data_IF_367551378083
#
_entry.id   IF_367551378083
#
_cell.length_a   1.000
_cell.length_b   1.000
_cell.length_c   1.000
_cell.angle_alpha   90.00
_cell.angle_beta   90.00
_cell.angle_gamma   90.00
#
_symmetry.space_group_name_H-M   'P 1'
#
loop_
_entity.id
_entity.type
_entity.pdbx_description
1 polymer ?
#
# COMPACT_ATOMS: atom_id res chain seq x y z
N UNK A 1 -7.15 -21.27 1.10
CA UNK A 1 -7.54 -22.78 1.49
C UNK A 1 -7.61 -23.41 2.92
N UNK A 2 -8.14 -23.57 3.59
CA UNK A 2 -8.39 -24.35 4.71
C UNK A 2 -7.29 -25.46 4.53
N UNK A 3 -6.87 -25.91 5.24
CA UNK A 3 -6.46 -27.60 5.04
C UNK A 3 -7.38 -28.38 4.74
N UNK A 4 -7.06 -29.56 3.96
CA UNK A 4 -8.23 -30.88 3.71
C UNK A 4 -8.19 -31.90 4.71
N UNK A 5 -8.80 -31.26 6.57
CA UNK A 5 -8.97 -31.84 7.30
C UNK A 5 -9.98 -32.78 7.23
N UNK A 6 -9.83 -34.15 6.78
CA UNK A 6 -11.76 -34.89 6.85
C UNK A 6 -12.09 -35.46 8.09
N UNK A 7 -13.03 -35.35 8.94
CA UNK A 7 -14.08 -35.62 9.57
C UNK A 7 -13.85 -37.23 9.39
N UNK A 8 -13.84 -37.97 10.29
CA UNK A 8 -13.87 -39.72 10.18
C UNK A 8 -14.34 -39.84 11.46
N UNK A 9 -15.40 -41.00 11.49
CA UNK A 9 -16.04 -41.83 12.40
C UNK A 9 -15.07 -42.86 12.86
N UNK A 10 -14.92 -42.37 14.43
CA UNK A 10 -14.27 -43.34 15.58
C UNK A 10 -14.23 -44.95 14.67
N UNK A 11 -15.74 -45.48 14.53
CA UNK A 11 -15.77 -46.46 13.61
C UNK A 11 -15.27 -47.14 13.10
N UNK A 12 -14.79 -46.19 12.16
CA UNK A 12 -14.05 -46.42 10.72
C UNK A 12 -12.59 -46.58 11.23
N UNK A 13 -11.90 -46.25 11.84
CA UNK A 13 -10.51 -46.21 12.23
C UNK A 13 -10.20 -47.51 13.16
N UNK A 14 -8.96 -48.14 12.86
CA UNK A 14 -8.44 -49.00 12.93
C UNK A 14 -8.05 -49.16 14.58
N UNK A 15 -8.58 -50.24 15.43
CA UNK A 15 -8.04 -50.00 16.89
C UNK A 15 -6.72 -49.62 17.34
N UNK A 16 -5.83 -50.12 16.54
CA UNK A 16 -4.46 -50.01 16.48
C UNK A 16 -3.95 -48.29 16.02
N UNK A 17 -4.91 -47.52 15.67
CA UNK A 17 -4.85 -46.02 15.07
C UNK A 17 -5.96 -45.06 15.96
N UNK A 18 -6.24 -45.45 17.58
CA UNK A 18 -7.63 -44.66 17.87
C UNK A 18 -6.73 -43.97 18.72
N UNK A 19 -4.81 -43.53 18.80
CA UNK A 19 -4.73 -43.11 19.50
C UNK A 19 -4.07 -41.65 18.71
N UNK A 20 -4.39 -40.20 19.57
CA UNK A 20 -3.65 -39.56 18.52
C UNK A 20 -2.12 -39.10 19.22
N UNK A 21 -0.96 -39.07 18.19
CA UNK A 21 0.08 -39.21 17.74
C UNK A 21 0.60 -37.69 18.71
N UNK A 22 -0.16 -37.11 19.13
CA UNK A 22 0.42 -35.71 19.67
C UNK A 22 0.03 -35.30 21.32
N UNK A 23 -1.25 -35.47 21.44
CA UNK A 23 -1.80 -35.58 22.94
C UNK A 23 -1.40 -37.12 23.59
N UNK A 24 -1.42 -38.38 22.71
CA UNK A 24 -1.66 -39.44 22.94
C UNK A 24 -2.67 -39.97 23.94
N UNK A 25 -3.56 -39.70 23.75
CA UNK A 25 -5.01 -39.92 24.20
C UNK A 25 -5.73 -40.59 22.78
N UNK A 26 -7.15 -40.90 23.70
CA UNK A 26 -7.81 -41.45 22.68
C UNK A 26 -8.62 -40.76 21.84
N UNK A 27 -8.43 -41.14 20.61
CA UNK A 27 -9.10 -40.02 19.50
C UNK A 27 -11.43 -40.34 19.90
N UNK A 28 -11.58 -39.43 20.24
CA UNK A 28 -13.23 -38.96 20.76
C UNK A 28 -13.24 -39.84 21.96
N UNK A 29 -12.79 -39.30 22.63
CA UNK A 29 -12.85 -39.86 23.85
C UNK A 29 -13.49 -38.90 25.10
N UNK A 30 -14.09 -38.71 25.78
CA UNK A 30 -14.86 -37.82 26.48
C UNK A 30 -13.81 -35.93 26.90
N UNK A 31 -12.26 -36.72 26.76
CA UNK A 31 -11.50 -35.07 26.84
C UNK A 31 -11.10 -35.35 24.89
N UNK A 32 -11.39 -35.70 24.11
CA UNK A 32 -10.89 -35.79 22.93
C UNK A 32 -11.12 -35.72 22.08
N UNK A 33 -10.33 -34.41 21.02
CA UNK A 33 -11.53 -33.69 19.71
C UNK A 33 -11.83 -34.62 18.77
N UNK A 34 -12.64 -34.00 17.91
CA UNK A 34 -13.33 -34.61 16.62
C UNK A 34 -12.14 -35.35 16.10
N UNK A 35 -12.13 -36.72 15.95
CA UNK A 35 -11.00 -37.20 14.42
C UNK A 35 -10.91 -36.43 13.23
N UNK A 36 -9.65 -36.25 12.66
CA UNK A 36 -9.53 -35.97 11.65
C UNK A 36 -8.32 -36.76 10.96
N UNK A 37 -8.50 -36.72 9.83
CA UNK A 37 -7.55 -37.36 8.72
C UNK A 37 -7.19 -36.75 8.26
N UNK A 38 -5.57 -37.20 7.43
CA UNK A 38 -4.96 -36.47 6.77
C UNK A 38 -4.58 -37.04 5.37
N UNK A 39 -4.64 -36.08 4.50
CA UNK A 39 -3.95 -36.82 3.16
C UNK A 39 -3.35 -37.89 2.99
N UNK A 40 -1.94 -37.65 3.88
CA UNK A 40 -1.56 -38.97 4.24
C UNK A 40 -2.08 -40.19 4.76
N UNK A 41 -3.13 -39.92 5.23
CA UNK A 41 -4.12 -40.67 5.82
C UNK A 41 -4.01 -41.33 7.23
N UNK A 42 -3.06 -40.69 8.34
CA UNK A 42 -2.88 -40.47 9.27
C UNK A 42 -4.04 -39.51 10.44
N UNK A 43 -4.42 -40.12 11.51
CA UNK A 43 -5.26 -39.68 12.17
C UNK A 43 -4.47 -39.00 13.92
N UNK A 44 -5.56 -37.58 13.98
CA UNK A 44 -5.55 -36.95 15.05
C UNK A 44 -6.54 -36.32 15.55
N UNK A 45 -6.65 -35.58 16.72
CA UNK A 45 -7.75 -34.88 16.87
C UNK A 45 -7.44 -33.75 16.20
N UNK A 46 -8.72 -33.12 16.20
CA UNK A 46 -8.55 -31.61 15.12
C UNK A 46 -7.98 -30.41 16.07
N UNK A 47 -8.07 -30.54 17.33
CA UNK A 47 -7.22 -29.42 17.68
C UNK A 47 -6.02 -29.24 18.10
N UNK A 48 -5.39 -30.98 17.75
CA UNK A 48 -3.86 -30.95 18.29
C UNK A 48 -3.39 -30.78 17.06
N UNK A 49 -4.22 -30.89 15.88
CA UNK A 49 -3.60 -30.89 14.49
C UNK A 49 -3.41 -29.42 14.10
N UNK A 50 -4.62 -29.09 14.49
CA UNK A 50 -4.36 -27.29 13.94
C UNK A 50 -3.51 -26.21 14.17
N UNK A 51 -2.98 -27.20 16.14
CA UNK A 51 -2.53 -26.32 16.94
C UNK A 51 -1.03 -26.75 16.07
N UNK A 52 -0.71 -27.91 15.65
CA UNK A 52 0.73 -28.35 14.83
C UNK A 52 1.15 -27.25 13.46
N UNK A 53 -0.05 -27.07 13.01
CA UNK A 53 -0.34 -26.24 11.69
C UNK A 53 0.12 -24.89 11.97
N UNK A 54 -0.47 -24.06 12.85
CA UNK A 54 -0.93 -23.10 13.33
C UNK A 54 1.13 -23.08 14.28
N UNK A 55 1.80 -23.42 14.58
CA UNK A 55 2.98 -23.49 14.96
C UNK A 55 4.16 -23.60 14.01
N UNK A 56 3.71 -22.88 12.36
CA UNK A 56 4.65 -23.26 11.02
C UNK A 56 4.91 -24.38 10.92
N UNK A 57 4.80 -25.40 11.30
CA UNK A 57 4.54 -26.35 10.16
C UNK A 57 3.61 -26.78 9.82
N UNK A 58 4.07 -27.37 8.42
CA UNK A 58 3.17 -27.51 7.34
C UNK A 58 3.43 -29.50 7.72
N UNK A 59 3.82 -30.11 7.85
CA UNK A 59 4.31 -31.81 7.55
C UNK A 59 3.41 -32.34 8.88
N UNK A 60 3.36 -33.11 8.45
CA UNK A 60 2.61 -34.49 9.69
C UNK A 60 3.66 -34.77 10.24
N UNK A 61 3.30 -34.88 11.32
CA UNK A 61 4.15 -35.63 12.53
C UNK A 61 4.75 -36.87 12.35
N UNK A 62 3.79 -37.88 11.82
CA UNK A 62 4.22 -39.05 11.34
C UNK A 62 4.46 -39.66 10.28
N UNK A 63 4.72 -39.36 9.12
CA UNK A 63 5.35 -39.70 7.86
C UNK A 63 5.90 -38.38 7.36
N UNK A 64 6.08 -36.99 7.89
CA UNK A 64 6.69 -36.13 7.43
C UNK A 64 6.26 -35.33 6.17
N UNK A 65 4.99 -36.20 5.50
CA UNK A 65 4.58 -35.74 4.12
C UNK A 65 3.64 -34.20 4.66
N UNK A 66 3.87 -33.38 3.60
CA UNK A 66 3.96 -32.07 3.53
C UNK A 66 1.75 -32.17 3.14
N UNK A 67 1.08 -32.03 4.57
CA UNK A 67 -0.07 -31.83 4.61
C UNK A 67 -0.86 -30.56 3.89
N UNK A 68 -0.34 -29.74 3.15
CA UNK A 68 -0.75 -28.29 2.63
C UNK A 68 -0.51 -29.18 1.36
N UNK A 69 -1.29 -29.54 0.54
CA UNK A 69 -0.44 -29.88 -0.80
C UNK A 69 -1.40 -29.00 -1.77
N UNK A 70 -1.03 -28.15 -3.02
CA UNK A 70 -1.41 -27.68 -3.73
C UNK A 70 -2.37 -26.58 -3.41
N UNK A 71 -1.78 -25.12 -2.70
CA UNK A 71 -2.30 -24.24 -4.06
C UNK A 71 -2.13 -22.99 -2.44
N UNK A 72 -2.08 -22.89 -1.64
CA UNK A 72 -2.19 -21.99 -0.72
C UNK A 72 -1.05 -21.05 0.16
N UNK A 73 -0.38 -22.14 0.62
CA UNK A 73 1.50 -21.40 0.73
C UNK A 73 2.02 -21.20 -0.18
N UNK A 74 2.49 -21.18 -1.25
CA UNK A 74 3.00 -20.53 -1.80
C UNK A 74 3.26 -19.37 -2.08
N UNK A 75 2.14 -18.26 -1.41
CA UNK A 75 1.81 -17.16 -1.87
C UNK A 75 2.38 -16.24 -0.80
N UNK A 76 2.10 -16.95 0.69
CA UNK A 76 3.00 -16.11 1.67
C UNK A 76 4.64 -16.29 1.71
N UNK A 77 5.12 -17.82 1.51
CA UNK A 77 6.39 -18.12 0.93
C UNK A 77 7.06 -17.21 -0.16
N UNK A 78 6.44 -16.91 -1.09
CA UNK A 78 6.39 -16.61 -2.41
C UNK A 78 6.79 -14.65 -1.50
N UNK A 79 5.88 -14.53 -0.89
CA UNK A 79 5.62 -12.81 -0.34
C UNK A 79 6.65 -12.81 0.65
N UNK A 80 7.20 -13.89 1.42
CA UNK A 80 8.41 -13.76 2.29
C UNK A 80 9.95 -13.71 1.48
N UNK A 81 9.61 -14.35 0.20
CA UNK A 81 11.03 -14.40 -0.97
C UNK A 81 10.92 -13.36 -1.50
N UNK A 82 9.63 -12.50 -2.03
CA UNK A 82 10.11 -10.79 -2.23
C UNK A 82 10.69 -10.01 -1.68
N UNK A 83 10.12 -10.32 -0.73
CA UNK A 83 10.15 -9.20 0.96
C UNK A 83 11.80 -9.24 0.81
N UNK A 84 12.52 -10.46 1.14
CA UNK A 84 13.71 -11.12 1.20
C UNK A 84 14.70 -10.18 -0.17
N UNK A 85 13.86 -10.37 -1.52
CA UNK A 85 14.69 -9.88 -3.05
C UNK A 85 14.62 -8.41 -2.67
N UNK A 86 13.55 -7.83 -1.79
CA UNK A 86 13.47 -6.39 -2.24
C UNK A 86 14.73 -5.66 -1.33
N UNK A 87 14.70 -6.15 0.26
CA UNK A 87 15.68 -5.78 0.88
C UNK A 87 17.13 -6.11 0.59
N UNK A 88 17.35 -7.40 -0.12
CA UNK A 88 18.72 -7.37 -1.05
C UNK A 88 19.25 -6.24 -1.91
N UNK A 89 18.04 -6.07 -2.83
CA UNK A 89 17.83 -4.86 -3.63
C UNK A 89 18.30 -3.24 -2.86
N UNK A 90 17.60 -3.19 -2.54
CA UNK A 90 18.06 -1.85 -1.35
C UNK A 90 19.22 -1.97 -1.12
N UNK A 91 19.71 -2.61 -0.43
CA UNK A 91 21.35 -2.69 0.17
C UNK A 91 22.50 -2.75 -1.16
N UNK A 92 22.11 -3.37 -2.57
CA UNK A 92 22.82 -3.52 -3.33
C UNK A 92 22.61 -1.79 -3.81
N UNK A 93 21.76 -1.28 -4.31
CA UNK A 93 21.42 0.36 -4.19
C UNK A 93 22.54 1.04 -3.30
N UNK A 94 22.17 1.05 -2.46
CA UNK A 94 23.21 1.56 -1.67
C UNK A 94 25.16 1.73 -1.17
N UNK A 95 24.89 0.30 -1.58
CA UNK A 95 26.53 -0.37 -2.12
C UNK A 95 27.45 0.82 -3.22
N UNK A 96 26.14 0.25 -4.20
CA UNK A 96 26.23 1.06 -5.18
C UNK A 96 26.61 2.64 -5.25
N UNK A 97 25.43 3.31 -4.63
CA UNK A 97 25.88 5.16 -4.27
C UNK A 97 27.35 5.11 -3.61
N UNK A 98 27.60 4.30 -2.76
CA UNK A 98 28.42 4.19 -1.62
C UNK A 98 29.98 4.55 -2.73
N UNK A 99 29.86 3.79 -3.83
CA UNK A 99 30.82 2.74 -4.56
C UNK A 99 30.94 4.30 -5.67
N UNK A 100 29.81 4.90 -5.81
CA UNK A 100 29.84 5.91 -6.83
C UNK A 100 30.27 6.77 -6.18
N UNK A 101 30.36 7.38 -4.52
CA UNK A 101 30.90 8.19 -3.78
C UNK A 101 31.90 8.67 -3.71
N UNK A 102 32.89 7.14 -3.37
CA UNK A 102 34.11 6.95 -3.17
C UNK A 102 34.80 7.15 -4.25
N UNK A 103 34.11 6.87 -5.47
CA UNK A 103 34.88 7.13 -6.83
C UNK A 103 34.76 8.35 -7.10
N UNK A 104 34.05 9.47 -7.00
CA UNK A 104 33.97 10.87 -7.27
C UNK A 104 35.01 10.99 -5.91
N UNK A 105 35.04 10.53 -4.75
CA UNK A 105 36.46 10.88 -3.88
C UNK A 105 37.78 10.57 -4.62
N UNK A 106 37.92 9.75 -5.12
CA UNK A 106 39.30 8.81 -5.18
C UNK A 106 39.91 10.09 -7.18
N UNK A 107 38.32 10.28 -7.77
CA UNK A 107 38.78 11.12 -8.99
C UNK A 107 38.42 12.54 -8.80
N UNK A 108 37.81 13.18 -7.41
CA UNK A 108 37.36 14.30 -7.82
C UNK A 108 37.95 15.02 -6.47
N UNK A 109 38.66 14.19 -6.04
CA UNK A 109 39.73 14.80 -4.75
C UNK A 109 41.00 15.47 -5.14
N UNK A 110 41.53 16.09 -6.13
CA UNK A 110 42.42 16.64 -6.29
C UNK A 110 42.54 18.25 -6.68
N UNK A 111 41.59 18.83 -5.93
CA UNK A 111 41.12 20.10 -5.93
C UNK A 111 41.71 20.76 -5.07
N UNK A 112 42.51 20.34 -4.18
CA UNK A 112 43.55 21.41 -3.35
C UNK A 112 44.63 22.19 -4.21
N UNK A 113 43.27 22.93 -5.03
CA UNK A 113 44.15 24.22 -5.21
C UNK A 113 44.30 24.85 -4.15
N UNK A 114 45.43 25.52 -3.74
CA UNK A 114 45.60 26.38 -2.96
C UNK A 114 44.39 27.07 -2.83
N UNK A 115 43.33 28.24 -2.45
CA UNK A 115 42.80 29.55 -2.47
C UNK A 115 43.97 30.63 -2.55
N UNK A 116 45.19 31.09 -3.41
CA UNK A 116 45.91 32.20 -3.64
C UNK A 116 44.52 33.34 -3.39
N UNK A 117 44.70 34.19 -2.30
CA UNK A 117 44.27 35.28 -1.88
C UNK A 117 43.96 35.88 -3.04
N UNK A 118 42.88 36.27 -3.73
CA UNK A 118 42.47 37.12 -4.33
C UNK A 118 43.05 38.68 -3.91
N UNK A 119 44.15 38.93 -3.72
CA UNK A 119 44.71 40.21 -4.11
C UNK A 119 45.90 40.45 -4.95
N UNK A 120 45.33 41.57 -5.99
CA UNK A 120 46.18 41.51 -6.89
C UNK A 120 46.15 41.58 -8.63
N UNK A 121 45.80 42.24 -9.10
CA UNK A 121 46.32 42.32 -10.77
C UNK A 121 45.21 41.73 -12.21
N UNK A 122 44.88 42.41 -12.69
CA UNK A 122 44.58 42.19 -14.29
C UNK A 122 46.12 41.99 -14.81
N UNK A 123 46.05 41.50 -16.11
CA UNK A 123 45.98 41.60 -17.23
C UNK A 123 45.27 40.99 -17.49
N UNK A 124 44.30 40.86 -19.48
CA UNK A 124 43.49 40.77 -20.02
C UNK A 124 44.47 40.04 -21.17
N UNK A 125 43.01 39.03 -21.74
CA UNK A 125 43.82 38.00 -22.72
C UNK A 125 44.48 36.56 -22.91
N UNK A 126 43.63 35.36 -23.01
CA UNK A 126 44.01 34.09 -23.38
C UNK A 126 42.79 33.74 -23.25
N UNK A 127 42.24 33.47 -24.42
CA UNK A 127 40.98 32.58 -24.87
C UNK A 127 41.66 30.92 -25.13
N UNK A 128 41.47 30.67 -24.05
CA UNK A 128 41.35 28.92 -24.14
C UNK A 128 40.98 28.22 -25.29
N UNK A 129 42.01 28.16 -26.13
CA UNK A 129 42.12 26.95 -27.44
C UNK A 129 41.40 25.62 -27.17
N UNK A 130 39.71 25.64 -27.11
CA UNK A 130 39.34 24.25 -27.00
C UNK A 130 39.92 23.51 -28.21
N UNK A 131 41.08 22.42 -27.77
CA UNK A 131 41.48 20.99 -28.46
C UNK A 131 40.28 20.40 -28.96
N UNK A 132 39.81 20.28 -29.95
CA UNK A 132 38.88 19.36 -30.68
C UNK A 132 39.14 17.55 -30.68
N UNK A 133 38.81 16.99 -29.83
CA UNK A 133 38.70 15.48 -29.04
C UNK A 133 37.84 14.34 -29.99
N UNK A 134 38.63 13.85 -31.10
CA UNK A 134 38.55 13.12 -32.26
C UNK A 134 37.33 12.08 -31.11
N UNK A 135 36.09 11.75 -31.62
CA UNK A 135 35.53 10.03 -30.83
C UNK A 135 35.76 8.86 -31.14
N UNK A 136 36.09 8.11 -30.24
CA UNK A 136 36.61 6.84 -30.37
C UNK A 136 35.66 5.87 -30.94
N UNK A 137 35.93 4.79 -31.74
CA UNK A 137 34.62 4.52 -32.50
C UNK A 137 34.40 2.66 -31.89
N UNK A 138 32.68 2.72 -31.60
CA UNK A 138 31.94 1.39 -30.82
C UNK A 138 32.23 0.20 -31.41
N UNK A 139 32.70 -0.62 -30.33
CA UNK A 139 32.60 -2.04 -30.51
C UNK A 139 31.33 -2.79 -30.33
N UNK A 140 30.93 -3.81 -30.92
CA UNK A 140 30.00 -4.38 -31.92
C UNK A 140 29.07 -5.58 -30.70
N UNK A 141 27.67 -5.96 -31.22
CA UNK A 141 26.67 -6.31 -30.45
C UNK A 141 26.46 -7.77 -30.35
N UNK A 142 26.16 -8.81 -29.52
CA UNK A 142 26.18 -9.65 -28.89
C UNK A 142 24.40 -10.21 -29.23
N UNK A 143 24.34 -11.63 -29.52
CA UNK A 143 22.61 -12.11 -29.78
C UNK A 143 21.90 -12.74 -29.43
N UNK A 144 20.84 -12.85 -28.55
CA UNK A 144 20.08 -13.67 -28.28
C UNK A 144 18.83 -14.04 -29.39
N UNK A 145 18.54 -14.96 -29.72
CA UNK A 145 17.23 -16.14 -30.89
C UNK A 145 16.84 -16.77 -29.64
N UNK A 146 15.36 -16.46 -29.52
CA UNK A 146 14.62 -17.80 -29.04
C UNK A 146 12.94 -17.69 -29.12
N UNK A 147 12.04 -18.38 -30.17
CA UNK A 147 10.74 -17.73 -30.45
C UNK A 147 9.41 -19.05 -29.59
N UNK A 148 8.40 -18.19 -29.43
CA UNK A 148 7.24 -18.72 -28.75
C UNK A 148 6.67 -18.18 -29.48
N UNK A 149 5.30 -19.18 -29.61
CA UNK A 149 4.46 -18.70 -30.59
C UNK A 149 2.79 -18.35 -30.36
N UNK A 150 2.19 -17.40 -31.34
CA UNK A 150 0.69 -16.67 -30.55
C UNK A 150 -0.05 -17.80 -30.63
N UNK A 151 -1.75 -16.99 -30.59
CA UNK A 151 -2.51 -16.82 -31.12
C UNK A 151 -3.61 -15.77 -31.41
N UNK A 152 -3.90 -15.28 -32.58
CA UNK A 152 -5.31 -14.71 -33.00
C UNK A 152 -6.08 -13.56 -33.26
N UNK A 153 -6.29 -12.48 -33.75
CA UNK A 153 -6.91 -11.29 -33.70
C UNK A 153 -8.43 -11.75 -33.96
N UNK A 154 -9.21 -10.79 -33.38
CA UNK A 154 -10.69 -10.15 -33.44
C UNK A 154 -10.51 -8.79 -33.42
N UNK A 155 -11.18 -7.65 -34.42
CA UNK A 155 -11.14 -6.12 -34.70
C UNK A 155 -12.67 -5.73 -34.11
N UNK A 156 -12.64 -4.71 -33.86
CA UNK A 156 -14.03 -4.15 -33.24
C UNK A 156 -14.06 -2.85 -33.76
N UNK A 157 -15.16 -2.28 -34.14
CA UNK A 157 -15.89 -0.96 -35.44
C UNK A 157 -15.37 0.35 -34.70
N UNK A 158 -15.59 1.24 -35.40
CA UNK A 158 -15.09 2.39 -35.20
C UNK A 158 -16.04 3.42 -33.96
N UNK A 159 -15.61 4.46 -33.53
CA UNK A 159 -15.65 5.82 -32.15
C UNK A 159 -15.95 6.99 -33.06
N UNK A 160 -17.19 7.36 -32.64
CA UNK A 160 -18.03 8.74 -32.43
C UNK A 160 -17.89 9.73 -31.45
N UNK A 161 -16.68 10.47 -32.19
CA UNK A 161 -16.89 11.91 -31.12
C UNK A 161 -17.79 12.95 -30.69
N UNK A 162 -17.50 13.43 -29.80
CA UNK A 162 -18.24 14.23 -29.05
C UNK A 162 -17.34 15.78 -28.65
N UNK A 163 -18.23 16.58 -29.14
CA UNK A 163 -17.41 18.33 -28.32
C UNK A 163 -17.88 18.64 -27.10
N UNK A 164 -17.40 19.34 -26.71
CA UNK A 164 -18.00 20.27 -25.34
C UNK A 164 -18.39 21.26 -25.21
N UNK A 165 -19.61 22.03 -24.23
CA UNK A 165 -20.00 23.07 -23.76
C UNK A 165 -19.58 24.49 -22.79
N UNK A 166 -19.54 25.16 -23.56
CA UNK A 166 -19.28 26.92 -23.29
C UNK A 166 -19.65 26.80 -21.25
N UNK A 167 -18.87 28.09 -21.06
CA UNK A 167 -18.90 29.00 -19.27
C UNK A 167 -20.19 29.80 -19.68
N UNK A 168 -20.61 29.85 -18.34
CA UNK A 168 -21.73 30.97 -18.00
C UNK A 168 -21.20 31.78 -17.01
N UNK A 169 -21.18 33.21 -17.56
CA UNK A 169 -20.58 33.88 -16.21
C UNK A 169 -21.97 34.98 -15.23
N UNK A 170 -22.31 35.11 -14.66
CA UNK A 170 -23.16 36.33 -13.93
C UNK A 170 -22.38 36.85 -12.62
N UNK A 171 -22.56 38.09 -12.61
CA UNK A 171 -22.40 38.95 -11.67
C UNK A 171 -23.79 39.70 -10.89
N UNK A 172 -24.23 39.57 -9.67
CA UNK A 172 -24.57 40.45 -8.69
C UNK A 172 -24.48 40.69 -7.27
N UNK A 173 -23.71 41.45 -6.61
CA UNK A 173 -24.17 42.16 -5.25
C UNK A 173 -25.40 42.74 -5.21
N UNK A 174 -25.89 42.18 -3.90
CA UNK A 174 -26.50 43.48 -3.40
C UNK A 174 -26.12 43.70 -1.83
N UNK A 175 -26.25 44.76 -1.64
CA UNK A 175 -26.65 45.74 -0.69
C UNK A 175 -26.70 45.60 1.44
N UNK A 176 -25.44 45.80 1.72
CA UNK A 176 -25.39 45.99 3.97
C UNK A 176 -26.68 46.43 3.88
N UNK A 177 -27.36 45.95 4.59
CA UNK A 177 -28.50 46.35 6.26
C UNK A 177 -27.90 45.99 7.37
N UNK A 178 -27.70 46.75 8.36
CA UNK A 178 -26.75 46.89 9.82
C UNK A 178 -28.22 46.96 10.38
N UNK A 179 -28.79 45.57 11.15
CA UNK A 179 -29.98 45.47 12.19
C UNK A 179 -29.43 46.34 13.61
N UNK A 180 -30.24 46.88 14.56
CA UNK A 180 -29.97 47.25 16.29
C UNK A 180 -29.19 46.69 16.96
N UNK A 181 -28.62 46.81 17.77
CA UNK A 181 -28.04 46.19 19.01
C UNK A 181 -29.36 45.61 19.85
N UNK A 182 -29.15 44.41 19.85
CA UNK A 182 -30.13 43.62 20.96
C UNK A 182 -29.06 43.46 21.87
N UNK A 183 -29.50 43.97 23.60
CA UNK A 183 -28.86 43.50 24.65
C UNK A 183 -29.70 42.09 24.18
N UNK A 184 -28.59 40.86 24.54
CA UNK A 184 -29.35 39.73 24.14
C UNK A 184 -28.41 39.04 25.76
N UNK A 185 -29.80 38.82 26.85
CA UNK A 185 -29.38 38.10 27.95
C UNK A 185 -28.60 37.04 27.42
N UNK A 186 -27.59 36.86 27.74
CA UNK A 186 -26.48 35.55 28.10
C UNK A 186 -27.04 34.44 29.26
N UNK A 187 -28.48 34.09 28.94
CA UNK A 187 -28.10 32.67 29.65
C UNK A 187 -27.28 31.94 29.09
N UNK A 188 -26.00 32.19 30.17
CA UNK A 188 -24.81 30.46 30.01
C UNK A 188 -25.36 29.48 30.55
N UNK A 189 -26.22 28.81 29.44
CA UNK A 189 -26.74 27.53 29.62
C UNK A 189 -25.41 26.82 28.41
N UNK A 190 -25.16 25.68 29.57
CA UNK A 190 -24.32 24.37 29.29
C UNK A 190 -24.44 23.53 27.98
N UNK A 191 -25.03 24.08 27.22
CA UNK A 191 -25.16 23.43 25.70
C UNK A 191 -23.93 23.67 24.80
N UNK A 192 -22.95 23.94 25.10
CA UNK A 192 -21.81 23.88 24.33
C UNK A 192 -20.68 22.78 24.21
N UNK A 193 -21.25 21.89 25.34
CA UNK A 193 -20.44 20.67 25.56
C UNK A 193 -20.90 19.69 24.45
N UNK A 194 -22.20 19.32 24.18
CA UNK A 194 -22.65 18.35 23.44
C UNK A 194 -22.36 18.68 21.73
N UNK A 195 -22.44 20.01 21.51
CA UNK A 195 -22.18 20.97 20.15
C UNK A 195 -20.71 20.53 19.68
N UNK A 196 -19.56 20.64 20.75
CA UNK A 196 -18.16 20.16 20.11
C UNK A 196 -17.67 18.85 19.77
N UNK A 197 -18.45 17.83 20.27
CA UNK A 197 -18.36 16.72 20.67
C UNK A 197 -19.14 16.24 19.24
N UNK A 198 -20.18 16.23 18.73
CA UNK A 198 -20.50 16.47 17.26
C UNK A 198 -20.34 17.09 16.17
N UNK A 199 -19.59 18.32 16.50
CA UNK A 199 -18.44 18.56 15.25
C UNK A 199 -17.63 17.98 15.11
N UNK A 200 -16.78 17.46 16.29
CA UNK A 200 -15.46 16.70 15.94
C UNK A 200 -15.71 15.34 15.42
N UNK A 201 -16.60 14.34 15.79
CA UNK A 201 -17.34 13.33 15.02
C UNK A 201 -17.40 13.23 13.88
N UNK A 202 -18.34 14.76 13.54
CA UNK A 202 -18.45 14.89 11.98
C UNK A 202 -17.21 15.15 11.01
N UNK A 203 -16.97 16.03 11.83
CA UNK A 203 -15.21 16.19 11.37
C UNK A 203 -14.66 14.99 11.14
N UNK A 204 -14.21 14.06 11.88
CA UNK A 204 -13.47 12.85 11.79
C UNK A 204 -14.30 11.58 10.89
N UNK A 205 -15.71 11.84 10.62
CA UNK A 205 -16.32 11.10 9.86
C UNK A 205 -16.23 11.29 8.60
N UNK A 206 -16.44 12.81 8.58
CA UNK A 206 -15.84 13.23 6.85
C UNK A 206 -14.43 13.53 6.60
N UNK A 207 -13.20 13.26 7.43
CA UNK A 207 -11.93 12.93 6.89
C UNK A 207 -11.60 11.53 6.67
N UNK A 208 -12.74 10.72 7.23
CA UNK A 208 -12.57 9.53 6.79
C UNK A 208 -13.47 8.99 5.52
N UNK A 209 -14.37 9.24 4.69
CA UNK A 209 -15.23 9.24 4.31
C UNK A 209 -14.37 10.11 3.25
N UNK A 210 -13.55 10.90 2.86
CA UNK A 210 -12.65 11.59 1.99
C UNK A 210 -11.61 10.53 1.66
N UNK A 211 -10.81 10.39 2.47
CA UNK A 211 -9.72 9.30 2.09
C UNK A 211 -10.53 7.92 1.72
N UNK A 212 -11.44 7.40 2.25
CA UNK A 212 -12.00 6.64 1.52
C UNK A 212 -12.32 6.64 -0.06
N UNK A 213 -12.72 7.86 -0.44
CA UNK A 213 -12.94 8.33 -1.76
C UNK A 213 -12.16 8.23 -2.71
N UNK A 214 -10.94 8.90 -2.06
CA UNK A 214 -9.81 8.97 -2.69
C UNK A 214 -8.69 7.62 -2.30
N UNK A 215 -8.37 7.01 -2.23
CA UNK A 215 -8.42 5.70 -2.26
C UNK A 215 -8.60 4.89 -3.16
N UNK A 216 -10.47 4.91 -3.36
CA UNK A 216 -10.57 4.49 -4.48
C UNK A 216 -10.50 5.02 -6.29
N UNK A 217 -10.40 6.29 -5.97
CA UNK A 217 -9.77 7.02 -6.90
C UNK A 217 -8.38 6.52 -7.44
N UNK A 218 -7.48 6.28 -6.75
CA UNK A 218 -6.32 6.05 -6.82
C UNK A 218 -6.00 4.42 -7.52
N UNK A 219 -7.10 3.77 -6.90
CA UNK A 219 -7.20 2.37 -7.71
C UNK A 219 -7.43 2.56 -8.93
N UNK A 220 -8.51 3.13 -9.11
CA UNK A 220 -9.10 3.14 -10.28
C UNK A 220 -8.16 4.13 -11.53
N UNK A 221 -7.57 4.85 -10.86
CA UNK A 221 -6.20 5.43 -11.88
C UNK A 221 -5.04 4.71 -12.13
N UNK A 222 -4.83 3.76 -10.76
CA UNK A 222 -3.69 3.24 -11.12
C UNK A 222 -3.47 1.97 -12.35
N UNK A 223 -5.45 1.13 -12.26
CA UNK A 223 -5.69 0.27 -12.89
C UNK A 223 -5.45 1.07 -14.74
N UNK A 224 -5.66 2.18 -15.00
CA UNK A 224 -5.90 3.14 -16.27
C UNK A 224 -4.05 3.32 -16.43
N UNK A 225 -3.43 3.85 -15.62
CA UNK A 225 -1.90 4.11 -15.54
C UNK A 225 -1.21 2.54 -16.20
N UNK A 226 -1.39 1.51 -15.10
CA UNK A 226 -0.98 -0.02 -15.63
C UNK A 226 -1.35 -0.09 -17.07
N UNK A 227 -2.74 -0.27 -17.58
CA UNK A 227 -2.80 -0.27 -18.94
C UNK A 227 -2.47 0.39 -19.83
N UNK A 228 -2.50 2.03 -19.66
CA UNK A 228 -1.23 2.97 -20.56
C UNK A 228 0.23 2.18 -20.51
N UNK A 229 0.99 1.95 -19.54
CA UNK A 229 2.14 1.07 -19.77
C UNK A 229 2.19 -0.04 -20.87
N UNK A 230 1.02 -0.91 -20.33
CA UNK A 230 1.33 -2.49 -20.88
C UNK A 230 1.27 -1.82 -22.58
N UNK A 231 0.38 -0.71 -22.82
CA UNK A 231 0.06 -0.22 -24.22
C UNK A 231 1.94 0.40 -25.08
N UNK A 232 2.12 1.12 -23.80
CA UNK A 232 3.79 1.82 -24.02
C UNK A 232 4.80 0.25 -24.09
N UNK A 233 4.68 -0.68 -23.67
CA UNK A 233 5.59 -1.57 -23.58
C UNK A 233 5.08 -2.55 -25.33
N UNK A 234 3.98 -2.38 -25.39
CA UNK A 234 3.52 -3.40 -26.76
C UNK A 234 3.68 -2.30 -28.18
N UNK A 235 3.88 -0.89 -27.76
CA UNK A 235 4.47 0.29 -29.29
C UNK A 235 5.96 -0.14 -29.41
N UNK A 236 6.79 -0.54 -28.33
CA UNK A 236 8.09 -0.45 -27.89
C UNK A 236 8.54 -1.60 -28.47
N UNK A 237 7.67 -3.03 -28.12
CA UNK A 237 7.91 -3.79 -29.00
C UNK A 237 7.82 -4.60 -30.24
N UNK A 238 6.92 -3.04 -30.98
CA UNK A 238 6.41 -3.22 -32.46
C UNK A 238 7.21 -2.11 -32.75
N UNK A 239 8.15 -1.32 -32.80
CA UNK A 239 9.28 -0.83 -32.96
C UNK A 239 10.24 -1.39 -33.11
N UNK A 240 11.01 -2.23 -31.88
CA UNK A 240 11.82 -3.26 -32.37
C UNK A 240 11.84 -4.38 -33.12
N UNK A 241 10.55 -4.99 -33.21
CA UNK A 241 10.23 -5.92 -34.32
C UNK A 241 10.41 -4.97 -35.76
N UNK A 242 9.79 -3.94 -35.69
CA UNK A 242 10.16 -3.35 -37.26
C UNK A 242 11.45 -2.89 -37.79
N UNK A 243 12.23 -2.34 -36.39
CA UNK A 243 14.00 -2.40 -36.51
C UNK A 243 14.58 -3.47 -37.21
N UNK A 244 14.61 -4.40 -36.69
CA UNK A 244 14.50 -5.89 -36.72
C UNK A 244 14.43 -6.54 -38.37
N UNK A 245 12.79 -6.52 -38.89
CA UNK A 245 13.03 -6.69 -39.91
C UNK A 245 13.36 -5.54 -41.30
N UNK A 246 13.68 -4.25 -40.73
CA UNK A 246 14.28 -3.14 -41.33
C UNK A 246 16.44 -4.08 -41.76
N UNK A 247 16.73 -4.36 -40.81
CA UNK A 247 17.88 -4.96 -40.68
C UNK A 247 18.10 -6.46 -41.25
N UNK A 248 17.18 -6.86 -41.15
CA UNK A 248 16.80 -8.27 -42.51
C UNK A 248 16.63 -7.75 -44.11
N UNK A 249 15.71 -6.69 -43.82
CA UNK A 249 15.98 -6.43 -45.60
C UNK A 249 16.71 -5.55 -46.31
N UNK A 250 18.02 -5.15 -45.28
CA UNK A 250 19.05 -4.16 -46.09
C UNK A 250 19.95 -5.36 -46.63
N UNK A 251 20.32 -6.57 -44.77
CA UNK A 251 20.71 -7.89 -45.60
C UNK A 251 20.69 -8.66 -46.23
N UNK A 252 19.26 -8.62 -47.06
CA UNK A 252 18.80 -9.21 -48.33
C UNK A 252 18.93 -8.21 -49.52
N UNK A 253 19.47 -7.48 -49.28
CA UNK A 253 19.86 -6.63 -50.37
C UNK A 253 18.37 -6.18 -51.68
N UNK A 254 17.49 -6.49 -51.13
CA UNK A 254 16.17 -6.17 -52.03
C UNK A 254 15.45 -4.88 -51.60
N UNK A 255 15.15 -4.72 -52.46
CA UNK A 255 14.76 -3.08 -52.29
C UNK A 255 13.40 -2.63 -52.26
N UNK A 256 12.74 -3.67 -52.25
CA UNK A 256 11.29 -3.63 -52.20
C UNK A 256 11.11 -4.15 -50.59
N UNK A 257 11.71 -5.30 -50.03
CA UNK A 257 11.91 -4.96 -48.72
C UNK A 257 12.37 -3.94 -47.56
N UNK A 258 12.91 -3.42 -48.08
CA UNK A 258 13.92 -2.00 -47.72
C UNK A 258 13.30 -1.41 -47.55
N UNK A 259 12.31 -0.73 -48.27
CA UNK A 259 10.48 -0.10 -49.05
C UNK A 259 10.05 -0.29 -47.69
N UNK A 260 9.31 -1.68 -48.14
CA UNK A 260 8.54 -2.33 -46.98
C UNK A 260 8.72 -2.07 -45.23
N UNK A 261 10.07 -2.39 -45.36
CA UNK A 261 10.15 -2.30 -43.83
C UNK A 261 10.78 -0.43 -42.89
N UNK A 262 10.88 0.10 -44.39
CA UNK A 262 11.20 1.63 -43.70
C UNK A 262 9.14 2.44 -43.81
N UNK A 263 8.19 1.48 -44.44
CA UNK A 263 7.54 2.03 -44.47
C UNK A 263 6.44 1.59 -42.99
N UNK A 264 6.74 0.27 -42.67
CA UNK A 264 6.34 0.03 -41.29
C UNK A 264 7.21 0.81 -39.90
N UNK A 265 8.03 0.96 -40.11
CA UNK A 265 8.99 1.92 -39.26
C UNK A 265 8.03 3.50 -39.66
N UNK A 266 7.61 3.82 -40.27
CA UNK A 266 6.33 4.86 -40.61
C UNK A 266 5.25 5.19 -39.63
N UNK A 267 4.86 3.55 -40.09
CA UNK A 267 3.65 3.37 -39.48
C UNK A 267 3.44 3.04 -37.89
N UNK A 268 5.05 2.56 -37.33
CA UNK A 268 4.86 2.59 -35.44
C UNK A 268 5.41 3.50 -35.12
N UNK A 269 5.50 4.42 -35.21
CA UNK A 269 6.79 5.41 -34.91
C UNK A 269 5.21 6.14 -33.96
N UNK A 270 4.12 7.00 -34.76
CA UNK A 270 3.08 7.13 -34.02
C UNK A 270 2.78 6.94 -33.16
N UNK A 271 2.56 5.69 -33.11
CA UNK A 271 2.07 4.65 -31.77
C UNK A 271 2.80 4.27 -30.68
N UNK A 272 4.08 4.81 -30.54
CA UNK A 272 5.15 5.31 -29.04
C UNK A 272 4.59 6.14 -29.04
N UNK A 273 4.60 7.59 -29.78
CA UNK A 273 4.09 8.68 -29.48
C UNK A 273 2.46 8.89 -28.58
N UNK A 274 2.05 7.88 -29.13
CA UNK A 274 0.49 7.84 -28.73
C UNK A 274 0.66 7.00 -27.31
N UNK A 275 1.46 5.82 -27.27
CA UNK A 275 1.44 5.19 -25.97
C UNK A 275 2.28 6.20 -25.05
N UNK A 276 3.28 7.17 -24.96
CA UNK A 276 4.06 7.93 -24.15
C UNK A 276 2.72 8.85 -23.28
N UNK A 277 2.20 9.51 -24.82
CA UNK A 277 1.30 10.48 -24.47
C UNK A 277 -0.09 9.87 -23.32
N UNK A 278 -0.08 8.64 -23.52
CA UNK A 278 -0.80 8.28 -22.61
C UNK A 278 -0.32 7.99 -21.32
N UNK A 279 0.56 7.62 -21.27
CA UNK A 279 1.40 7.33 -20.13
C UNK A 279 1.86 8.55 -19.38
N UNK A 280 2.02 9.44 -19.57
CA UNK A 280 1.86 10.55 -19.09
C UNK A 280 1.05 10.98 -18.50
N UNK A 281 -0.60 11.22 -19.40
CA UNK A 281 -1.78 11.81 -19.30
C UNK A 281 -2.35 10.69 -17.85
N UNK A 282 -1.86 9.71 -17.85
CA UNK A 282 -2.57 8.60 -16.27
C UNK A 282 -1.70 8.61 -15.61
N UNK A 283 -0.44 8.74 -15.47
CA UNK A 283 0.90 8.91 -14.86
C UNK A 283 0.98 9.78 -13.70
N UNK A 284 0.20 11.60 -14.32
CA UNK A 284 0.58 12.49 -13.13
C UNK A 284 -0.28 12.85 -12.63
N UNK A 285 -1.96 12.43 -12.99
CA UNK A 285 -3.09 12.33 -11.77
C UNK A 285 -2.83 11.29 -10.63
N UNK A 286 -2.09 10.06 -11.06
CA UNK A 286 -2.02 9.23 -9.95
C UNK A 286 -0.92 9.77 -9.23
N UNK A 287 0.36 10.07 -9.28
CA UNK A 287 1.35 11.17 -8.23
C UNK A 287 0.60 11.66 -7.40
N UNK A 288 -0.34 12.88 -8.28
CA UNK A 288 -0.99 13.89 -7.15
C UNK A 288 -1.92 13.44 -6.60
N UNK A 289 -2.52 12.44 -6.56
CA UNK A 289 -3.37 11.79 -5.79
C UNK A 289 -2.74 11.09 -4.55
N UNK A 290 -1.44 10.25 -4.60
CA UNK A 290 -0.49 9.74 -3.66
C UNK A 290 -0.03 10.49 -2.79
N UNK A 291 0.02 11.92 -3.59
CA UNK A 291 0.80 13.14 -2.34
C UNK A 291 -0.58 13.48 -1.68
N UNK A 292 -1.96 14.03 -2.57
CA UNK A 292 -3.08 14.33 -1.39
C UNK A 292 -3.27 13.38 -0.58
N UNK A 293 -3.06 12.05 -0.91
CA UNK A 293 -3.42 11.07 0.04
C UNK A 293 -2.82 11.08 1.78
N UNK A 294 -1.41 11.91 1.88
CA UNK A 294 -0.73 11.89 2.75
C UNK A 294 -1.14 12.87 3.51
N UNK A 295 -1.70 14.47 2.46
CA UNK A 295 -2.54 15.46 3.38
C UNK A 295 -3.44 14.65 3.60
N UNK A 296 -4.32 13.76 3.14
CA UNK A 296 -5.28 13.55 3.75
C UNK A 296 -5.48 12.46 5.05
N UNK A 297 -4.29 11.86 5.04
CA UNK A 297 -3.90 11.09 6.16
C UNK A 297 -3.62 11.76 7.58
N UNK A 298 -3.15 12.86 7.14
CA UNK A 298 -3.03 14.02 8.54
C UNK A 298 -3.74 14.74 8.75
N UNK A 299 -4.66 14.82 8.22
CA UNK A 299 -6.02 15.72 8.17
C UNK A 299 -7.08 14.32 8.94
N UNK A 300 -6.99 13.07 8.69
CA UNK A 300 -7.87 11.92 9.55
C UNK A 300 -6.70 11.83 11.33
N UNK A 301 -5.69 11.98 11.28
CA UNK A 301 -4.78 11.69 12.25
C UNK A 301 -5.49 13.14 13.29
N UNK A 302 -5.52 14.45 12.72
CA UNK A 302 -5.66 15.41 13.63
C UNK A 302 -7.02 15.45 13.87
N UNK A 303 -8.12 14.67 12.96
CA UNK A 303 -9.68 14.67 12.75
C UNK A 303 -9.77 13.47 14.33
N UNK A 304 -9.24 12.71 14.25
CA UNK A 304 -8.94 11.85 15.26
C UNK A 304 -8.28 12.42 16.73
N UNK A 305 -7.59 13.01 16.95
CA UNK A 305 -6.88 13.65 18.11
C UNK A 305 -7.99 14.27 18.62
N UNK A 306 -8.34 15.55 17.92
CA UNK A 306 -9.55 15.79 17.99
C UNK A 306 -10.12 15.44 18.96
N UNK A 307 -11.24 14.63 17.83
CA UNK A 307 -12.55 13.27 18.82
C UNK A 307 -11.95 13.14 20.13
N UNK A 308 -10.92 12.48 20.33
CA UNK A 308 -10.28 11.75 21.32
C UNK A 308 -10.19 12.98 22.67
N UNK A 309 -10.04 14.26 22.37
CA UNK A 309 -9.83 15.34 23.50
C UNK A 309 -11.33 15.48 23.65
N UNK A 310 -12.00 16.11 22.82
CA UNK A 310 -13.77 16.57 23.08
C UNK A 310 -14.22 15.05 23.83
N UNK A 311 -13.99 14.03 23.24
CA UNK A 311 -14.65 12.92 23.75
C UNK A 311 -14.34 12.94 25.27
N UNK A 312 -12.90 13.30 25.49
CA UNK A 312 -11.80 13.34 26.78
C UNK A 312 -12.93 13.91 28.12
N UNK A 313 -13.20 15.17 27.49
CA UNK A 313 -13.82 16.43 27.66
C UNK A 313 -15.07 16.68 28.57
N UNK A 314 -16.19 15.78 27.51
CA UNK A 314 -17.05 15.31 27.95
C UNK A 314 -17.28 14.42 28.68
N UNK A 315 -16.41 13.03 28.91
CA UNK A 315 -16.21 12.24 29.49
C UNK A 315 -16.28 12.86 31.02
N UNK A 316 -15.35 13.99 31.23
CA UNK A 316 -14.51 14.28 32.43
C UNK A 316 -15.85 15.41 33.29
N UNK A 317 -16.63 15.89 32.39
CA UNK A 317 -17.88 16.62 33.24
C UNK A 317 -18.64 15.74 33.34
N UNK A 318 -19.22 14.57 32.95
CA UNK A 318 -20.17 13.52 33.09
C UNK A 318 -19.67 12.88 34.50
N UNK A 319 -18.43 13.08 35.02
CA UNK A 319 -17.96 12.35 36.25
C UNK A 319 -18.26 13.35 37.22
N UNK A 320 -18.00 14.37 37.02
CA UNK A 320 -18.01 15.78 37.56
C UNK A 320 -19.62 15.50 37.89
N UNK A 321 -20.27 15.69 37.09
CA UNK A 321 -21.75 15.57 37.42
C UNK A 321 -22.61 14.43 38.15
N UNK A 322 -21.97 13.31 37.68
CA UNK A 322 -22.11 12.11 38.85
C UNK A 322 -21.82 12.60 40.89
N UNK A 323 -20.60 12.72 40.45
CA UNK A 323 -20.02 13.48 41.76
C UNK A 323 -20.88 14.25 42.39
N UNK A 324 -21.11 15.60 41.88
CA UNK A 324 -21.81 16.66 42.19
C UNK A 324 -23.89 16.40 42.36
N UNK A 325 -24.09 14.48 41.96
CA UNK A 325 -25.47 14.46 42.47
C UNK A 325 -25.32 13.90 43.89
N UNK A 326 -24.72 13.27 43.82
CA UNK A 326 -24.28 12.26 44.98
C UNK A 326 -24.11 12.76 46.19
N UNK A 327 -23.80 13.79 46.29
CA UNK A 327 -23.51 14.89 48.00
C UNK A 327 -25.30 15.56 48.60
N UNK A 328 -26.29 15.13 47.71
CA UNK A 328 -27.33 16.02 48.40
C UNK A 328 -28.47 15.36 48.85
N UNK A 329 -28.26 14.20 48.95
CA UNK A 329 -29.75 13.17 50.14
C UNK A 329 -29.11 12.58 50.85
N UNK A 330 -28.32 12.68 51.74
CA UNK A 330 -27.63 11.96 52.87
C UNK A 330 -27.82 12.30 53.94
N UNK A 331 -28.96 13.41 54.47
CA UNK A 331 -29.28 13.47 56.22
C UNK A 331 -29.98 12.47 56.17
N UNK A 332 -29.16 11.55 56.75
CA UNK A 332 -29.73 10.35 57.57
C UNK A 332 -27.90 10.13 58.98
N UNK A 333 -28.50 10.42 60.37
CA UNK A 333 -28.00 9.60 61.57
C UNK A 333 -27.70 8.35 61.52
N UNK A 334 -26.48 8.05 61.66
CA UNK A 334 -26.32 6.68 61.76
C UNK A 334 -24.67 6.43 62.28
N UNK A 335 -24.32 6.88 64.01
CA UNK A 335 -23.16 5.84 63.94
C UNK A 335 -23.37 4.25 63.92
N UNK A 336 -22.09 3.78 63.32
CA UNK A 336 -21.69 2.61 63.34
C UNK A 336 -20.53 2.14 62.85
N UNK A 337 -19.33 1.92 63.31
CA UNK A 337 -18.43 2.15 63.17
C UNK A 337 -17.83 0.44 62.42
N UNK A 338 -17.35 0.27 60.76
CA UNK A 338 -16.67 -0.88 60.81
C UNK A 338 -15.49 -0.38 60.39
N UNK A 339 -14.41 -0.79 60.50
CA UNK A 339 -12.82 -1.17 59.76
C UNK A 339 -12.97 -1.98 58.82
N UNK A 340 -13.20 -1.99 57.08
CA UNK A 340 -13.44 -2.32 56.41
C UNK A 340 -11.79 -1.92 55.68
N UNK A 341 -11.30 -2.98 55.35
CA UNK A 341 -9.86 -2.65 54.17
C UNK A 341 -10.35 -2.22 52.71
N UNK A 342 -10.16 -1.34 52.71
CA UNK A 342 -9.30 -0.57 51.64
C UNK A 342 -8.85 -1.65 50.57
N UNK A 343 -9.20 -2.17 49.81
CA UNK A 343 -8.29 -2.85 48.25
C UNK A 343 -8.70 -1.92 47.17
N UNK A 344 -7.22 -1.39 47.10
CA UNK A 344 -7.21 -0.91 45.38
C UNK A 344 -7.05 -2.00 44.22
N UNK A 345 -8.20 -1.60 44.25
CA UNK A 345 -8.84 -2.00 42.38
C UNK A 345 -7.50 -1.03 41.60
N UNK A 346 -7.14 -1.42 40.62
CA UNK A 346 -5.94 -0.77 39.46
C UNK A 346 -6.44 -0.68 37.95
N UNK A 347 -7.42 -0.06 37.99
CA UNK A 347 -8.76 -0.04 36.87
C UNK A 347 -7.39 0.65 35.64
N UNK A 348 -6.56 0.07 35.34
CA UNK A 348 -5.62 0.73 34.67
C UNK A 348 -5.30 -0.50 33.32
N UNK A 349 -5.43 -1.61 33.50
CA UNK A 349 -5.34 -2.49 32.39
C UNK A 349 -6.30 -3.17 31.46
N UNK A 350 -7.92 -2.48 31.63
CA UNK A 350 -9.21 -3.12 30.82
C UNK A 350 -8.73 -2.18 29.35
N UNK A 351 -8.82 -1.14 29.48
CA UNK A 351 -8.95 -1.00 28.27
C UNK A 351 -8.31 -0.78 26.63
N UNK A 352 -6.78 -1.19 26.77
CA UNK A 352 -6.12 -1.52 25.91
C UNK A 352 -6.51 -2.52 25.09
N UNK A 353 -7.32 -3.57 25.73
CA UNK A 353 -7.88 -4.55 24.68
C UNK A 353 -8.88 -4.58 23.51
N UNK A 354 -9.53 -3.58 23.22
CA UNK A 354 -9.97 -3.11 22.65
C UNK A 354 -9.84 -2.77 21.04
N UNK A 355 -8.66 -1.81 21.19
CA UNK A 355 -8.01 -1.39 20.18
C UNK A 355 -7.42 -2.77 18.72
N UNK A 356 -7.19 -3.50 19.44
CA UNK A 356 -6.56 -4.73 18.50
C UNK A 356 -7.31 -5.29 17.83
N UNK A 357 -8.56 -5.88 17.84
CA UNK A 357 -9.53 -6.43 17.14
C UNK A 357 -10.44 -6.27 15.71
N UNK A 358 -10.55 -4.96 15.92
CA UNK A 358 -10.82 -3.92 14.87
C UNK A 358 -10.53 -3.83 13.34
N UNK A 359 -8.79 -4.45 13.25
CA UNK A 359 -8.16 -4.52 12.05
C UNK A 359 -7.82 -5.44 11.14
N UNK A 360 -8.80 -7.11 11.39
CA UNK A 360 -8.59 -7.98 11.23
C UNK A 360 -9.55 -8.42 9.86
N UNK A 361 -10.72 -7.31 9.35
CA UNK A 361 -11.39 -7.61 8.24
C UNK A 361 -11.48 -6.39 6.99
N UNK A 362 -10.88 -6.30 6.44
CA UNK A 362 -11.22 -5.42 4.89
C UNK A 362 -10.35 -5.98 3.91
#
# INVERSE_FOLDING_TARGET
MPPQLTRVSISSIPADQRTCAICQETLGGRDGGEPVKTECNHFFDRNCIQLWLDGDKSTCPICREEIRNTGGGGLRDRLRDISRSVRRARERAVEEREQMQQAQVDYGGANDYPSSNANDSDPEDESPQWVEYEPMPPSSPGNFNTPRPAPRNHSPPPRRNYSPPPRRSYSTSPQRNYPPPRHRYQESRSHTSGSNMQRAATNYSSALSYLERLDHNIITQAQRSYHANERHHAAERQIQAAFTQLQAAVQSRDPYAVEHALAMQDSVTPLLDEAYMALEREGLPLAQMMDERVEADERLTRAREDFAEERERFMVRVREELDAGGSGRGGGSGRGGARGRRQEYRDEDIWESCDAMAWQGY
#
